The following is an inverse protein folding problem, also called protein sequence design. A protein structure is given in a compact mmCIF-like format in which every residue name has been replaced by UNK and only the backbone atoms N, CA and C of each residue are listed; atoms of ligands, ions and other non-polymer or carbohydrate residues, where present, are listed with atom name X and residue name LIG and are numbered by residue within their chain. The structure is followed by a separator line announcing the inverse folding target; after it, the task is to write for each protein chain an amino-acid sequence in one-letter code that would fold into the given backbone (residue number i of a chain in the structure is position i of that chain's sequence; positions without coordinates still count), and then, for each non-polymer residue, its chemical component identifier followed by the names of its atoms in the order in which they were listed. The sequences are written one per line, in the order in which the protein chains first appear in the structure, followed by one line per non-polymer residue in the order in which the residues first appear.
data_IF_353870509627
#
_entry.id   IF_353870509627
#
_cell.length_a   1.000
_cell.length_b   1.000
_cell.length_c   1.000
_cell.angle_alpha   90.00
_cell.angle_beta   90.00
_cell.angle_gamma   90.00
#
_symmetry.space_group_name_H-M   'P 1'
#
loop_
_entity.id
_entity.type
_entity.pdbx_description
1 polymer ?
#
# COMPACT_ATOMS: atom_id res chain seq x y z
N UNK A 1 -30.99 25.02 -0.72
CA UNK A 1 -30.17 25.46 -0.36
C UNK A 1 -28.64 25.15 -1.53
N UNK A 2 -28.29 26.10 -1.95
CA UNK A 2 -27.39 26.14 -2.93
C UNK A 2 -26.17 25.39 -2.71
N UNK A 3 -25.51 24.51 -3.09
CA UNK A 3 -24.45 24.03 -2.69
C UNK A 3 -23.26 24.95 -3.46
N UNK A 4 -22.26 25.49 -2.70
CA UNK A 4 -21.27 26.52 -3.22
C UNK A 4 -20.36 25.35 -4.01
N UNK A 5 -20.01 25.67 -5.31
CA UNK A 5 -18.56 25.10 -6.15
C UNK A 5 -17.59 25.02 -5.66
N UNK A 6 -16.47 23.89 -5.42
CA UNK A 6 -15.64 23.69 -4.79
C UNK A 6 -14.83 23.94 -5.98
N UNK A 7 -13.71 24.95 -6.07
CA UNK A 7 -12.87 25.90 -6.76
C UNK A 7 -11.77 24.53 -7.48
N UNK A 8 -12.25 25.13 -9.30
CA UNK A 8 -11.56 23.90 -9.76
C UNK A 8 -10.26 24.49 -9.79
N UNK A 9 -9.16 23.74 -9.39
CA UNK A 9 -7.26 24.62 -9.43
C UNK A 9 -7.35 22.56 -10.46
N UNK A 10 -6.88 23.16 -11.69
CA UNK A 10 -6.23 22.42 -12.17
C UNK A 10 -4.67 21.77 -12.11
N UNK A 11 -4.61 20.82 -10.74
CA UNK A 11 -3.50 19.96 -10.88
C UNK A 11 -3.55 18.94 -11.86
N UNK A 12 -2.71 19.28 -12.61
CA UNK A 12 -2.12 18.44 -13.75
C UNK A 12 -1.25 16.98 -12.57
N UNK A 13 -1.91 15.80 -12.07
CA UNK A 13 -1.04 14.83 -11.70
C UNK A 13 -0.69 14.46 -12.80
N UNK A 14 0.94 14.39 -13.31
CA UNK A 14 1.30 13.47 -13.99
C UNK A 14 1.47 12.16 -13.75
N UNK A 15 0.85 11.46 -14.80
CA UNK A 15 0.49 9.61 -14.71
C UNK A 15 2.04 9.26 -14.98
N UNK A 16 3.01 8.93 -14.53
CA UNK A 16 4.21 8.19 -14.56
C UNK A 16 3.41 6.67 -15.25
N UNK A 17 4.27 6.87 -16.28
CA UNK A 17 3.99 5.26 -17.23
C UNK A 17 4.41 4.38 -16.40
N UNK A 18 4.07 3.06 -16.13
CA UNK A 18 3.91 2.13 -14.97
C UNK A 18 4.24 0.88 -16.11
N UNK A 19 5.44 0.22 -16.81
CA UNK A 19 5.91 -0.88 -17.33
C UNK A 19 5.21 -1.89 -16.26
N UNK A 20 4.98 -2.98 -16.86
CA UNK A 20 4.63 -4.16 -15.87
C UNK A 20 5.90 -5.02 -16.19
N UNK A 21 6.53 -4.80 -14.72
CA UNK A 21 8.00 -5.47 -14.34
C UNK A 21 7.26 -6.66 -13.70
N UNK A 22 6.57 -7.55 -13.48
CA UNK A 22 6.45 -8.84 -12.38
C UNK A 22 6.22 -9.90 -12.51
N UNK A 23 6.90 -10.12 -13.93
CA UNK A 23 7.61 -11.50 -14.38
C UNK A 23 8.75 -11.83 -14.25
N UNK A 24 9.78 -10.50 -14.28
CA UNK A 24 11.25 -11.00 -14.07
C UNK A 24 12.04 -10.57 -12.78
N UNK A 25 11.16 -9.40 -12.17
CA UNK A 25 11.79 -8.87 -11.08
C UNK A 25 11.49 -9.93 -9.53
N UNK A 26 10.06 -10.91 -9.80
CA UNK A 26 10.18 -12.08 -9.13
C UNK A 26 10.72 -13.00 -9.00
N UNK A 27 11.21 -13.34 -10.42
CA UNK A 27 12.40 -14.68 -10.50
C UNK A 27 13.93 -14.05 -9.46
N UNK A 28 14.54 -12.76 -10.00
CA UNK A 28 15.02 -12.08 -9.04
C UNK A 28 15.42 -12.31 -7.82
N UNK A 29 14.04 -12.37 -6.76
CA UNK A 29 14.33 -12.81 -5.05
C UNK A 29 14.07 -13.86 -5.06
N UNK A 30 13.69 -15.32 -5.86
CA UNK A 30 13.81 -16.46 -5.49
C UNK A 30 12.59 -16.60 -4.74
N UNK A 31 12.21 -17.97 -4.28
CA UNK A 31 10.79 -18.25 -3.62
C UNK A 31 9.83 -18.10 -4.26
N UNK A 32 9.81 -17.66 -5.62
CA UNK A 32 7.98 -17.28 -6.50
C UNK A 32 7.82 -15.85 -5.80
N UNK A 33 9.01 -15.17 -5.54
CA UNK A 33 8.76 -13.47 -5.27
C UNK A 33 8.56 -13.46 -4.23
N UNK A 34 8.52 -14.21 -2.80
CA UNK A 34 8.24 -14.25 -1.56
C UNK A 34 9.71 -14.33 -0.68
N UNK A 35 9.84 -12.95 -0.18
CA UNK A 35 11.19 -12.92 0.68
C UNK A 35 11.20 -13.08 2.06
N UNK A 36 12.03 -13.31 2.82
CA UNK A 36 11.93 -13.28 3.95
C UNK A 36 12.87 -11.29 4.58
N UNK A 37 12.29 -11.68 5.91
CA UNK A 37 12.64 -10.49 6.28
C UNK A 37 13.51 -10.29 7.73
N UNK A 38 14.68 -9.90 8.18
CA UNK A 38 15.63 -9.87 8.94
C UNK A 38 15.06 -8.38 9.57
N UNK A 39 14.03 -8.59 11.01
CA UNK A 39 14.19 -6.90 11.60
C UNK A 39 14.52 -7.40 12.92
N UNK A 40 15.63 -6.03 13.38
CA UNK A 40 15.97 -5.73 14.65
C UNK A 40 14.75 -5.42 15.70
N UNK A 41 14.57 -6.01 16.72
CA UNK A 41 14.01 -5.68 17.71
C UNK A 41 14.97 -4.66 18.93
N UNK A 42 14.26 -4.60 20.10
CA UNK A 42 15.30 -3.96 21.31
C UNK A 42 15.90 -5.06 21.94
N UNK A 43 15.17 -6.06 22.10
CA UNK A 43 15.88 -7.80 23.07
C UNK A 43 15.86 -8.74 21.79
N UNK A 44 16.12 -8.53 20.68
CA UNK A 44 16.84 -9.46 19.69
C UNK A 44 16.38 -9.78 17.95
N UNK A 45 15.94 -10.33 17.69
CA UNK A 45 15.25 -10.19 16.14
C UNK A 45 14.14 -11.25 16.18
N UNK A 46 13.63 -10.75 14.81
CA UNK A 46 12.29 -11.10 14.31
C UNK A 46 12.51 -11.60 12.68
N UNK A 47 11.69 -12.76 12.17
CA UNK A 47 11.79 -13.50 10.48
C UNK A 47 10.22 -13.03 10.38
N UNK A 48 10.35 -12.50 8.70
CA UNK A 48 9.16 -12.24 8.87
C UNK A 48 8.81 -12.73 7.76
N UNK A 49 7.64 -12.96 7.01
CA UNK A 49 7.71 -13.48 5.07
C UNK A 49 6.89 -12.44 4.87
N UNK A 50 7.08 -12.03 3.43
CA UNK A 50 6.71 -10.88 3.11
C UNK A 50 6.30 -10.95 1.71
N UNK A 51 5.52 -10.78 0.40
CA UNK A 51 5.35 -10.62 -1.15
C UNK A 51 6.43 -9.67 -1.30
N UNK A 52 7.45 -10.33 -1.57
CA UNK A 52 8.73 -9.14 -2.09
C UNK A 52 8.08 -8.35 -3.73
N UNK A 53 7.18 -9.08 -4.60
CA UNK A 53 6.48 -8.26 -5.21
C UNK A 53 5.96 -7.54 -5.01
N UNK A 54 5.44 -6.91 -3.89
CA UNK A 54 4.95 -5.80 -2.96
C UNK A 54 6.15 -5.14 -3.22
N UNK A 55 7.11 -5.21 -2.32
CA UNK A 55 8.26 -4.65 -2.25
C UNK A 55 8.67 -3.24 -3.29
N UNK A 56 8.53 -4.16 -4.78
CA UNK A 56 8.56 -3.25 -6.10
C UNK A 56 8.06 -2.20 -6.30
N UNK A 57 6.82 -2.39 -5.65
CA UNK A 57 5.57 -1.21 -6.16
C UNK A 57 6.14 0.36 -6.19
N UNK A 58 6.26 0.72 -6.68
CA UNK A 58 6.78 2.59 -6.28
C UNK A 58 5.82 2.42 -4.75
N UNK A 59 6.37 3.66 -4.07
CA UNK A 59 5.58 3.86 -3.08
C UNK A 59 5.37 3.31 -2.01
N UNK A 60 5.29 1.84 -2.20
CA UNK A 60 4.33 1.01 -1.42
C UNK A 60 4.88 1.27 0.19
N UNK A 61 3.13 1.25 0.58
CA UNK A 61 3.32 1.18 1.94
C UNK A 61 3.39 -0.34 2.36
N UNK A 62 3.28 -0.30 3.54
CA UNK A 62 3.89 -1.67 4.27
C UNK A 62 2.13 -2.62 4.22
N UNK A 63 2.81 -3.63 3.90
CA UNK A 63 1.44 -4.58 3.86
C UNK A 63 1.88 -5.86 4.25
N UNK A 64 0.27 -6.56 4.56
CA UNK A 64 0.50 -7.56 5.78
C UNK A 64 2.07 -8.58 5.97
N UNK A 65 2.97 -8.59 6.66
CA UNK A 65 3.63 -9.86 7.39
C UNK A 65 3.51 -10.70 8.17
N UNK A 66 3.92 -11.92 7.93
CA UNK A 66 4.14 -13.21 9.05
C UNK A 66 4.80 -13.11 9.71
N UNK A 67 5.27 -13.24 10.86
CA UNK A 67 6.03 -13.18 11.67
C UNK A 67 6.04 -15.07 11.83
N UNK A 68 7.47 -15.62 11.63
CA UNK A 68 7.80 -17.31 11.46
C UNK A 68 8.36 -17.27 12.49
N UNK A 69 9.18 -16.29 13.22
CA UNK A 69 9.73 -16.37 14.40
C UNK A 69 10.37 -15.09 14.69
N UNK A 70 10.74 -15.49 16.42
CA UNK A 70 11.53 -14.40 17.00
C UNK A 70 12.43 -14.99 18.47
N UNK A 71 13.72 -14.42 18.68
CA UNK A 71 14.41 -14.72 19.53
C UNK A 71 15.24 -13.37 20.02
N UNK A 72 15.04 -13.56 21.15
CA UNK A 72 15.84 -12.53 22.32
C UNK A 72 17.51 -12.86 22.43
N UNK A 73 17.77 -11.95 22.44
CA UNK A 73 19.54 -12.41 22.55
C UNK A 73 20.14 -11.47 23.55
N UNK A 74 20.90 -12.34 25.13
CA UNK A 74 21.48 -11.74 25.40
C UNK A 74 22.41 -10.55 25.54
N UNK A 75 22.91 -10.71 24.16
CA UNK A 75 23.95 -9.83 23.81
C UNK A 75 23.61 -9.66 22.64
N UNK A 76 23.03 -8.44 22.21
CA UNK A 76 22.45 -8.37 20.65
C UNK A 76 23.75 -8.09 19.85
N UNK A 77 24.48 -7.26 20.04
CA UNK A 77 25.25 -6.79 19.68
C UNK A 77 26.40 -7.74 18.79
N UNK A 78 26.80 -8.79 19.71
CA UNK A 78 27.72 -10.27 18.90
C UNK A 78 26.88 -11.08 18.69
N UNK A 79 25.47 -10.96 18.39
CA UNK A 79 24.86 -11.60 17.41
C UNK A 79 24.69 -11.39 16.02
N UNK A 80 25.11 -10.27 15.76
CA UNK A 80 25.53 -10.23 14.25
C UNK A 80 26.52 -8.90 14.44
N UNK A 81 27.39 -9.05 13.83
CA UNK A 81 28.78 -8.14 13.88
C UNK A 81 29.64 -8.33 12.65
N UNK A 82 30.62 -7.19 12.12
CA UNK A 82 31.32 -7.23 11.63
C UNK A 82 32.99 -8.61 12.13
N UNK A 83 32.63 -8.09 13.68
CA UNK A 83 34.06 -9.12 13.89
C UNK A 83 33.77 -10.36 14.02
N UNK A 84 32.49 -10.51 14.71
CA UNK A 84 32.10 -12.19 15.08
C UNK A 84 31.38 -13.20 14.07
N UNK A 85 30.78 -11.99 13.19
CA UNK A 85 30.04 -12.78 12.15
C UNK A 85 28.11 -12.60 12.76
N UNK A 86 27.80 -13.59 12.12
CA UNK A 86 26.59 -14.12 12.31
C UNK A 86 26.62 -15.47 13.63
N UNK A 87 26.07 -14.64 14.78
CA UNK A 87 26.01 -16.31 15.77
C UNK A 87 25.36 -17.67 15.39
N UNK A 88 25.47 -18.60 15.94
CA UNK A 88 24.67 -19.94 15.95
C UNK A 88 23.58 -19.77 16.35
N UNK A 89 23.15 -19.20 17.14
CA UNK A 89 21.49 -19.04 17.52
C UNK A 89 21.00 -18.53 15.99
N UNK A 90 21.54 -17.05 15.58
CA UNK A 90 20.85 -15.87 14.76
C UNK A 90 20.96 -17.11 13.35
N UNK A 91 21.92 -17.93 12.96
CA UNK A 91 21.87 -18.88 11.96
C UNK A 91 21.06 -19.63 11.54
N UNK A 92 21.28 -20.65 12.75
CA UNK A 92 19.77 -21.68 12.76
C UNK A 92 18.57 -21.16 12.84
N UNK A 93 18.39 -19.62 13.22
CA UNK A 93 17.11 -19.02 13.05
C UNK A 93 16.91 -18.90 11.73
N UNK A 94 17.93 -17.98 11.25
CA UNK A 94 17.71 -17.93 9.70
C UNK A 94 17.90 -19.25 8.49
N UNK A 95 18.51 -20.29 8.96
CA UNK A 95 18.40 -21.49 8.11
C UNK A 95 17.04 -22.49 8.04
N UNK A 96 16.27 -21.96 9.15
CA UNK A 96 15.30 -22.59 9.15
C UNK A 96 14.01 -22.48 8.17
N UNK A 97 14.13 -21.05 8.54
CA UNK A 97 13.07 -20.07 7.11
C UNK A 97 13.69 -19.96 6.15
N UNK A 98 14.80 -19.93 5.26
CA UNK A 98 15.14 -19.48 4.05
C UNK A 98 14.77 -20.65 3.17
N UNK A 99 14.33 -20.68 1.77
CA UNK A 99 14.35 -21.76 0.97
C UNK A 99 15.80 -21.41 0.24
N UNK A 100 16.31 -22.42 -0.85
CA UNK A 100 17.26 -22.05 -1.53
C UNK A 100 17.27 -21.36 -2.55
N UNK A 101 17.73 -20.34 -2.92
CA UNK A 101 17.89 -19.12 -3.75
C UNK A 101 16.94 -17.72 -3.09
N UNK A 102 15.99 -17.92 -1.96
CA UNK A 102 15.55 -16.76 -1.88
C UNK A 102 16.19 -15.99 -1.31
N UNK A 103 15.74 -14.63 -1.30
CA UNK A 103 16.35 -13.56 -0.88
C UNK A 103 15.99 -12.98 1.03
N UNK A 104 17.13 -12.49 1.49
CA UNK A 104 16.83 -11.86 2.54
C UNK A 104 17.09 -10.25 3.05
N UNK A 105 15.95 -9.75 2.95
CA UNK A 105 15.96 -8.26 3.47
C UNK A 105 16.28 -7.89 4.61
N UNK A 106 17.42 -6.61 4.62
CA UNK A 106 17.75 -6.63 6.04
C UNK A 106 17.58 -5.30 5.92
N UNK A 107 17.71 -4.86 7.33
CA UNK A 107 17.22 -3.26 7.96
C UNK A 107 19.27 -2.13 7.71
N UNK A 108 20.30 -2.78 7.71
CA UNK A 108 21.19 -2.18 8.18
C UNK A 108 22.40 -2.61 6.14
N UNK A 109 23.05 -2.02 5.90
CA UNK A 109 23.80 -2.06 4.63
C UNK A 109 25.14 -2.99 5.36
N UNK A 110 25.32 -2.67 6.26
CA UNK A 110 26.56 -3.72 6.95
C UNK A 110 26.01 -5.28 7.62
N UNK A 111 24.26 -5.58 7.67
CA UNK A 111 24.05 -6.83 7.52
C UNK A 111 24.10 -7.64 5.70
N UNK A 112 24.25 -7.15 5.12
CA UNK A 112 24.30 -7.47 3.98
C UNK A 112 25.41 -8.14 3.88
N UNK A 113 26.88 -7.41 4.37
CA UNK A 113 28.22 -7.98 3.97
C UNK A 113 28.33 -9.21 4.93
N UNK A 114 27.78 -9.20 5.88
CA UNK A 114 28.33 -10.23 7.35
C UNK A 114 27.50 -11.29 6.76
N UNK A 115 26.05 -10.76 6.43
CA UNK A 115 25.35 -12.36 6.12
C UNK A 115 25.59 -13.43 4.30
N UNK A 116 26.01 -12.40 3.66
CA UNK A 116 26.63 -12.64 2.74
C UNK A 116 27.66 -13.50 2.37
N UNK A 117 28.46 -12.81 3.44
CA UNK A 117 30.09 -13.83 3.75
C UNK A 117 30.11 -15.10 4.63
N UNK A 118 28.90 -14.92 5.94
CA UNK A 118 29.03 -16.15 6.47
C UNK A 118 28.26 -17.20 6.07
N UNK A 119 27.07 -16.33 5.17
CA UNK A 119 25.78 -18.10 5.33
C UNK A 119 25.55 -18.17 3.52
N UNK A 120 26.13 -17.19 3.08
CA UNK A 120 26.54 -17.39 1.23
C UNK A 120 24.73 -17.27 0.92
N UNK A 121 23.73 -16.36 1.93
CA UNK A 121 22.29 -16.37 1.40
C UNK A 121 22.77 -14.94 0.63
N UNK A 122 21.76 -14.75 -0.57
CA UNK A 122 21.50 -13.17 -0.82
C UNK A 122 20.74 -12.17 0.12
N UNK A 123 21.15 -11.16 0.24
CA UNK A 123 20.42 -10.09 1.04
C UNK A 123 20.15 -9.58 0.06
N UNK A 124 19.07 -8.50 0.52
CA UNK A 124 18.64 -6.97 -0.43
C UNK A 124 18.43 -6.05 1.10
N UNK A 125 18.72 -4.65 0.62
CA UNK A 125 18.97 -3.36 1.23
C UNK A 125 18.89 -2.31 0.32
N UNK A 126 17.73 -1.56 0.05
CA UNK A 126 17.65 -0.62 -0.59
C UNK A 126 16.37 0.18 0.10
N UNK A 127 15.63 1.25 -0.81
CA UNK A 127 14.89 2.06 -0.01
C UNK A 127 13.80 1.35 0.40
N UNK A 128 13.64 0.58 -0.78
CA UNK A 128 11.95 0.04 -0.83
C UNK A 128 12.18 -1.34 0.68
N UNK A 129 13.27 -1.75 1.03
CA UNK A 129 13.23 -2.34 2.24
C UNK A 129 13.18 -1.12 3.73
N UNK A 130 13.64 -0.47 3.12
CA UNK A 130 13.79 0.84 4.29
C UNK A 130 12.44 0.95 4.45
N UNK A 131 11.15 1.32 3.42
CA UNK A 131 9.95 1.37 3.92
C UNK A 131 9.21 0.14 4.63
N UNK A 132 9.31 -1.23 3.51
CA UNK A 132 9.31 -2.03 4.92
C UNK A 132 9.60 -1.97 5.98
N UNK A 133 11.38 -1.80 6.29
CA UNK A 133 11.15 -1.99 7.90
C UNK A 133 10.68 -0.69 8.48
N UNK A 134 10.26 0.15 8.34
CA UNK A 134 9.41 1.47 9.17
C UNK A 134 8.12 1.09 9.24
N UNK A 135 7.17 0.67 7.83
CA UNK A 135 6.14 -0.13 8.80
C UNK A 135 6.33 -1.08 9.69
N UNK A 136 7.36 -2.04 9.50
CA UNK A 136 7.56 -3.27 10.75
C UNK A 136 7.72 -2.45 12.18
N UNK A 137 8.11 -0.92 12.03
CA UNK A 137 8.93 -0.33 13.59
C UNK A 137 7.27 0.15 13.67
N UNK A 138 6.46 0.42 13.22
CA UNK A 138 5.26 1.37 13.76
C UNK A 138 4.56 0.00 14.08
N UNK A 139 4.66 -1.14 13.72
CA UNK A 139 3.02 -1.78 14.00
C UNK A 139 4.26 -3.11 15.05
N UNK A 140 5.24 -2.95 15.19
CA UNK A 140 6.21 -3.56 16.24
C UNK A 140 5.66 -4.63 17.25
N UNK A 141 4.89 -3.42 18.23
CA UNK A 141 3.82 -3.73 19.35
C UNK A 141 2.79 -4.96 18.65
N UNK A 142 2.64 -5.24 17.93
CA UNK A 142 1.33 -6.14 17.25
C UNK A 142 2.28 -7.14 16.75
N UNK A 143 3.50 -6.93 16.02
CA UNK A 143 3.99 -8.15 15.45
C UNK A 143 5.15 -8.85 16.11
N UNK A 144 5.70 -8.59 17.37
CA UNK A 144 6.38 -8.67 17.89
C UNK A 144 5.81 -9.06 19.13
N UNK A 145 6.37 -10.06 20.09
CA UNK A 145 6.37 -10.56 21.09
C UNK A 145 6.89 -9.59 22.33
N UNK A 146 7.92 -8.99 22.17
CA UNK A 146 8.61 -7.69 22.31
C UNK A 146 7.91 -6.53 22.42
N UNK A 147 7.81 -6.23 21.32
CA UNK A 147 6.96 -5.10 20.89
C UNK A 147 6.78 -4.06 21.46
N UNK A 148 5.77 -3.97 23.33
CA UNK A 148 5.98 -3.09 23.99
C UNK A 148 6.86 -2.27 24.89
N UNK A 149 8.34 -2.77 24.90
CA UNK A 149 9.40 -2.20 25.03
C UNK A 149 9.36 -0.58 24.70
N UNK A 150 9.35 0.41 25.06
CA UNK A 150 9.24 1.99 25.00
C UNK A 150 10.24 2.11 23.92
N UNK A 151 9.10 2.43 22.62
CA UNK A 151 9.99 3.04 21.66
C UNK A 151 10.72 4.30 21.85
N UNK A 152 12.32 4.23 21.54
CA UNK A 152 12.93 5.59 21.56
C UNK A 152 12.29 6.17 20.54
N UNK A 153 11.95 7.30 21.08
CA UNK A 153 11.27 9.02 19.93
C UNK A 153 12.33 8.79 18.14
N UNK A 154 13.68 8.50 18.79
CA UNK A 154 14.50 8.24 17.67
C UNK A 154 14.19 6.72 16.63
N UNK A 155 13.07 5.83 16.77
CA UNK A 155 13.00 5.03 15.94
C UNK A 155 11.93 4.89 15.54
N UNK A 156 11.20 5.97 15.36
CA UNK A 156 9.72 5.97 14.74
C UNK A 156 10.17 7.27 13.69
N UNK A 157 10.46 7.13 12.73
CA UNK A 157 10.90 8.12 11.43
C UNK A 157 8.81 8.35 11.52
N UNK A 158 8.54 9.73 11.05
CA UNK A 158 7.28 10.58 11.50
C UNK A 158 6.43 10.07 9.97
N UNK A 159 7.80 10.27 8.82
CA UNK A 159 6.39 9.73 7.36
C UNK A 159 7.85 9.01 6.21
N UNK A 160 7.12 7.52 5.75
CA UNK A 160 7.99 7.22 5.27
C UNK A 160 7.75 7.70 3.99
N UNK A 161 8.34 7.30 2.47
CA UNK A 161 8.13 8.56 0.96
C UNK A 161 6.53 8.07 0.45
N UNK A 162 6.20 6.89 0.43
CA UNK A 162 5.00 6.15 0.19
C UNK A 162 3.90 6.97 0.29
N UNK A 163 4.17 7.38 2.04
CA UNK A 163 3.23 7.99 3.06
C UNK A 163 2.97 9.36 2.26
N UNK A 164 3.88 10.22 2.24
CA UNK A 164 4.14 11.41 1.70
C UNK A 164 3.44 11.57 0.07
N UNK A 165 3.81 10.95 -0.92
CA UNK A 165 3.50 10.35 -1.78
C UNK A 165 2.09 10.93 -2.15
N UNK A 166 1.27 9.42 -1.30
CA UNK A 166 -0.15 9.40 -0.84
C UNK A 166 -0.65 10.55 0.04
N UNK A 167 0.11 11.17 0.83
CA UNK A 167 -0.72 12.57 1.83
C UNK A 167 -0.99 13.42 0.72
N UNK A 168 0.49 13.58 -0.21
CA UNK A 168 0.02 15.05 -1.28
C UNK A 168 -0.60 14.67 -2.38
N UNK A 169 -1.29 13.72 -3.06
CA UNK A 169 -2.09 13.24 -3.72
C UNK A 169 -3.27 13.75 -3.16
N UNK A 170 -3.91 13.30 -2.29
CA UNK A 170 -5.12 14.34 -1.30
C UNK A 170 -5.25 14.73 -0.59
N UNK A 171 -4.02 16.25 -0.54
CA UNK A 171 -4.39 17.30 -0.53
C UNK A 171 -3.78 17.64 0.80
N UNK A 172 -2.83 16.51 1.57
CA UNK A 172 -2.09 17.17 2.38
C UNK A 172 -0.64 16.65 2.37
N UNK A 173 -0.45 17.57 1.68
CA UNK A 173 1.10 17.57 1.76
C UNK A 173 2.21 17.86 2.37
N UNK A 174 1.37 19.67 3.33
CA UNK A 174 2.11 20.30 4.31
C UNK A 174 1.77 19.78 5.84
N UNK A 175 0.89 18.40 6.02
CA UNK A 175 1.28 17.52 7.14
C UNK A 175 2.51 17.10 7.97
N UNK A 176 2.75 18.05 9.25
CA UNK A 176 4.05 18.04 9.76
C UNK A 176 4.36 16.31 10.22
N UNK A 177 5.29 15.73 10.65
CA UNK A 177 5.94 14.71 10.82
C UNK A 177 5.38 14.74 12.30
N UNK A 178 4.82 15.73 12.88
CA UNK A 178 4.80 15.56 14.83
C UNK A 178 3.26 15.08 14.76
N UNK A 179 2.69 15.35 13.38
CA UNK A 179 1.16 15.69 13.79
C UNK A 179 0.84 13.83 13.60
N UNK A 180 1.40 12.65 12.53
CA UNK A 180 1.30 11.86 12.06
C UNK A 180 0.94 10.86 13.24
N UNK A 181 -0.42 10.63 13.37
CA UNK A 181 -0.67 8.94 13.96
C UNK A 181 -0.56 8.01 13.55
N UNK A 182 -0.69 6.82 14.12
CA UNK A 182 -1.19 5.61 14.06
C UNK A 182 -2.54 5.49 12.94
N UNK A 183 -3.77 6.15 13.21
CA UNK A 183 -4.15 6.36 12.36
C UNK A 183 -4.80 6.56 11.31
N UNK A 184 -3.83 7.53 11.00
CA UNK A 184 -3.52 8.50 9.34
C UNK A 184 -2.32 7.94 8.93
N UNK A 185 -1.44 6.65 9.53
CA UNK A 185 -0.71 5.81 8.62
C UNK A 185 -1.67 4.97 8.59
N UNK A 186 -2.63 4.22 9.21
CA UNK A 186 -3.76 3.08 8.44
C UNK A 186 -4.34 3.47 7.56
N UNK A 187 -5.04 5.06 7.68
CA UNK A 187 -6.08 5.22 6.84
C UNK A 187 -5.31 6.02 5.10
N UNK A 188 -3.80 6.09 5.34
CA UNK A 188 -3.11 6.61 4.09
C UNK A 188 -2.78 5.38 3.92
N UNK A 189 -2.41 4.64 4.01
CA UNK A 189 -2.38 2.91 3.89
C UNK A 189 -3.08 2.14 2.87
N UNK A 190 -4.84 2.48 3.56
CA UNK A 190 -5.75 2.01 2.90
C UNK A 190 -5.84 3.04 1.70
N UNK A 191 -5.81 4.10 1.53
CA UNK A 191 -5.65 4.83 0.09
C UNK A 191 -5.11 4.79 -1.22
N UNK A 192 -3.96 4.17 -0.82
CA UNK A 192 -2.69 3.86 -1.45
C UNK A 192 -3.33 2.66 -2.09
N UNK A 193 -3.63 1.27 -1.19
CA UNK A 193 -4.01 0.29 -1.88
C UNK A 193 -5.29 0.91 -2.44
N UNK A 194 -5.99 1.28 -2.53
CA UNK A 194 -7.10 1.77 -3.26
C UNK A 194 -6.85 2.29 -4.23
N UNK A 195 -5.91 2.93 -4.51
CA UNK A 195 -5.47 3.26 -6.09
C UNK A 195 -4.90 2.68 -6.34
N UNK A 196 -3.77 1.96 -5.84
CA UNK A 196 -2.58 0.87 -6.67
C UNK A 196 -3.99 -0.23 -7.69
N UNK A 197 -4.67 -0.57 -6.76
CA UNK A 197 -5.82 -1.66 -7.40
C UNK A 197 -6.56 -1.26 -8.39
N UNK A 198 -6.73 0.53 -8.59
CA UNK A 198 -7.17 0.74 -9.84
C UNK A 198 -6.24 1.07 -11.11
N UNK A 199 -4.59 1.83 -10.69
CA UNK A 199 -3.73 1.87 -11.04
C UNK A 199 -3.05 0.59 -11.82
N UNK A 200 -3.15 -0.66 -11.00
CA UNK A 200 -2.54 -2.23 -11.69
C UNK A 200 -3.35 -2.60 -12.64
N UNK A 201 -4.35 -1.60 -12.89
CA UNK A 201 -5.35 -2.59 -14.54
C UNK A 201 -5.19 -1.59 -15.40
N UNK A 202 -4.00 -0.21 -15.43
CA UNK A 202 -4.08 1.09 -16.21
C UNK A 202 -3.66 0.69 -17.61
N UNK A 203 -2.02 -0.02 -17.90
CA UNK A 203 -1.84 -0.86 -19.15
C UNK A 203 -2.93 -1.40 -19.68
N UNK A 204 -3.59 -2.41 -19.17
CA UNK A 204 -4.60 -3.16 -20.45
C UNK A 204 -6.03 -2.76 -19.88
N UNK A 205 -6.16 -1.74 -19.26
CA UNK A 205 -7.42 -0.91 -20.12
C UNK A 205 -6.64 0.59 -20.78
N UNK A 206 -6.17 1.07 -21.61
CA UNK A 206 -5.51 2.29 -21.83
C UNK A 206 -5.35 0.95 -23.28
N UNK A 207 -4.79 0.20 -23.34
CA UNK A 207 -4.53 -0.87 -24.23
C UNK A 207 -5.96 -1.16 -25.31
N UNK A 208 -6.88 -1.73 -23.95
CA UNK A 208 -8.44 -1.91 -24.48
C UNK A 208 -8.83 -0.82 -24.70
N UNK A 209 -9.25 0.74 -24.50
CA UNK A 209 -9.11 2.47 -25.01
C UNK A 209 -8.19 2.47 -26.22
N UNK A 210 -7.73 1.58 -26.45
CA UNK A 210 -7.06 1.62 -27.89
C UNK A 210 -7.46 1.06 -29.16
N UNK A 211 -8.85 0.25 -28.54
CA UNK A 211 -9.43 -0.89 -29.91
C UNK A 211 -11.23 0.08 -29.65
N UNK A 212 -11.26 0.60 -28.89
CA UNK A 212 -12.38 1.93 -29.32
C UNK A 212 -11.93 2.88 -30.25
N UNK A 213 -11.05 3.00 -30.37
CA UNK A 213 -10.86 4.33 -30.82
C UNK A 213 -10.40 3.49 -32.63
N UNK A 214 -9.99 2.00 -32.84
CA UNK A 214 -9.35 1.10 -33.56
C UNK A 214 -11.30 0.76 -34.21
N UNK A 215 -11.64 0.42 -33.75
CA UNK A 215 -13.36 -0.03 -34.13
C UNK A 215 -14.51 0.86 -34.55
N UNK A 216 -14.19 1.73 -32.98
CA UNK A 216 -15.75 2.49 -33.13
C UNK A 216 -15.08 3.85 -33.08
N UNK A 217 -13.93 4.20 -33.62
CA UNK A 217 -13.85 5.83 -33.18
C UNK A 217 -13.75 6.41 -32.39
N UNK A 218 -13.83 5.79 -31.49
CA UNK A 218 -14.26 7.03 -29.82
C UNK A 218 -12.55 7.18 -29.46
N UNK A 219 -12.59 8.22 -28.89
CA UNK A 219 -10.96 8.32 -28.34
C UNK A 219 -11.46 8.53 -27.21
N UNK A 220 -11.12 8.11 -26.14
CA UNK A 220 -10.81 7.47 -24.88
C UNK A 220 -9.94 7.65 -24.10
N UNK A 221 -8.83 8.63 -24.35
CA UNK A 221 -7.07 9.03 -24.03
C UNK A 221 -7.60 9.81 -22.87
N UNK A 222 -8.45 10.59 -22.79
CA UNK A 222 -9.02 11.34 -21.68
C UNK A 222 -9.95 11.08 -20.82
N UNK A 223 -10.20 9.48 -20.54
CA UNK A 223 -11.27 8.79 -19.97
C UNK A 223 -10.33 8.43 -18.74
N UNK A 224 -11.47 8.30 -17.73
CA UNK A 224 -10.26 7.68 -15.99
C UNK A 224 -10.42 6.30 -16.52
N UNK A 225 -9.77 5.45 -15.83
CA UNK A 225 -9.82 4.00 -15.70
C UNK A 225 -10.66 3.64 -15.79
N UNK A 226 -11.71 3.90 -14.97
CA UNK A 226 -12.86 3.30 -14.17
C UNK A 226 -14.09 3.58 -15.32
N UNK A 227 -13.84 4.69 -16.17
CA UNK A 227 -15.09 5.05 -17.35
C UNK A 227 -14.55 4.29 -18.57
N UNK A 228 -13.35 3.94 -18.71
CA UNK A 228 -12.53 2.87 -19.96
C UNK A 228 -13.33 1.65 -19.16
N UNK A 229 -13.05 1.30 -18.01
CA UNK A 229 -13.57 -0.46 -17.33
C UNK A 229 -14.96 -0.40 -17.56
N UNK A 230 -15.73 0.66 -17.04
CA UNK A 230 -17.25 0.64 -17.60
C UNK A 230 -17.67 0.70 -19.30
N UNK A 231 -16.95 1.02 -20.04
CA UNK A 231 -17.22 1.08 -21.42
C UNK A 231 -16.82 -0.42 -22.21
N UNK A 232 -15.87 -0.87 -21.31
CA UNK A 232 -15.06 -1.87 -21.91
C UNK A 232 -16.17 -3.42 -21.14
N UNK A 233 -16.77 -2.95 -20.03
CA UNK A 233 -17.69 -4.02 -19.64
C UNK A 233 -18.82 -4.36 -20.21
N UNK A 234 -19.42 -2.48 -20.96
CA UNK A 234 -20.64 -2.59 -21.80
C UNK A 234 -20.14 -3.36 -23.18
N UNK A 235 -18.83 -3.77 -23.73
CA UNK A 235 -18.82 -4.22 -24.86
C UNK A 235 -18.33 -5.75 -24.69
N UNK A 236 -18.58 -5.91 -23.37
CA UNK A 236 -18.24 -7.33 -22.80
C UNK A 236 -19.11 -8.52 -22.49
N UNK A 237 -20.27 -7.49 -22.51
CA UNK A 237 -21.77 -7.88 -21.30
C UNK A 237 -23.18 -7.18 -21.78
N UNK A 238 -22.62 -7.10 -23.22
CA UNK A 238 -23.71 -6.05 -23.68
C UNK A 238 -25.22 -6.09 -23.94
N UNK A 239 -25.97 -7.22 -23.30
CA UNK A 239 -27.44 -7.42 -22.46
C UNK A 239 -27.62 -7.38 -21.35
N UNK A 240 -26.70 -6.46 -21.06
CA UNK A 240 -27.37 -6.02 -19.36
C UNK A 240 -26.68 -7.07 -18.24
N UNK A 241 -25.92 -7.96 -18.63
CA UNK A 241 -25.53 -9.26 -17.72
C UNK A 241 -24.88 -8.94 -16.45
N UNK A 242 -24.40 -7.48 -16.07
CA UNK A 242 -24.16 -6.98 -15.21
C UNK A 242 -24.56 -5.62 -14.85
N UNK A 243 -24.55 -5.15 -13.36
CA UNK A 243 -24.95 -4.30 -12.75
C UNK A 243 -23.83 -3.24 -13.24
N UNK A 244 -23.84 -1.65 -13.98
CA UNK A 244 -22.89 -1.58 -14.01
C UNK A 244 -22.76 -0.15 -13.40
N UNK A 245 -21.75 0.62 -12.61
CA UNK A 245 -22.03 1.58 -11.90
C UNK A 245 -22.28 3.36 -12.72
N UNK A 246 -23.31 3.83 -12.39
CA UNK A 246 -23.39 5.20 -12.35
C UNK A 246 -24.67 5.53 -13.66
N UNK A 247 -24.73 6.34 -14.13
CA UNK A 247 -25.71 6.78 -15.15
C UNK A 247 -25.00 6.23 -16.38
N UNK A 248 -24.88 5.77 -17.14
CA UNK A 248 -24.21 5.49 -18.30
C UNK A 248 -24.51 6.53 -19.62
N UNK A 249 -25.91 6.92 -19.88
CA UNK A 249 -25.89 8.29 -20.85
C UNK A 249 -25.01 9.32 -20.30
N UNK A 250 -25.52 9.43 -18.97
CA UNK A 250 -24.11 10.46 -18.32
C UNK A 250 -23.02 10.44 -18.53
N UNK A 251 -22.17 9.57 -18.42
CA UNK A 251 -20.99 8.81 -18.19
C UNK A 251 -20.22 9.32 -19.35
N UNK A 252 -21.03 8.52 -20.54
CA UNK A 252 -20.84 8.20 -21.88
C UNK A 252 -21.25 9.65 -22.88
N UNK A 253 -22.18 10.44 -22.68
CA UNK A 253 -22.68 11.17 -23.65
C UNK A 253 -22.87 10.43 -24.66
N UNK A 254 -22.61 11.34 -25.72
CA UNK A 254 -22.38 10.98 -27.55
C UNK A 254 -22.14 9.84 -27.91
N UNK A 255 -20.95 9.12 -27.02
CA UNK A 255 -20.36 7.94 -27.42
C UNK A 255 -21.63 6.97 -27.00
N UNK A 256 -22.01 7.27 -26.33
CA UNK A 256 -22.91 5.99 -25.41
C UNK A 256 -23.55 5.09 -26.18
N UNK A 257 -24.45 5.92 -27.35
CA UNK A 257 -25.39 5.02 -28.54
C UNK A 257 -24.38 4.14 -29.63
N UNK A 258 -23.22 4.83 -29.49
CA UNK A 258 -21.87 3.98 -30.36
C UNK A 258 -21.42 3.04 -29.87
N UNK A 259 -21.43 3.07 -28.33
CA UNK A 259 -20.71 1.75 -27.80
C UNK A 259 -21.59 0.69 -27.37
N UNK A 260 -23.23 0.75 -27.52
CA UNK A 260 -24.04 0.23 -27.61
C UNK A 260 -24.35 -0.55 -28.81
N UNK A 261 -24.24 0.22 -29.89
CA UNK A 261 -24.88 -0.08 -31.43
C UNK A 261 -23.35 -1.12 -31.81
N UNK A 262 -22.25 -0.65 -31.18
CA UNK A 262 -20.77 -1.54 -31.99
C UNK A 262 -20.53 -2.46 -30.94
N UNK A 263 -21.09 -2.86 -29.56
CA UNK A 263 -20.77 -3.61 -29.60
C UNK A 263 -20.37 -5.02 -29.53
N UNK A 264 -21.47 -5.89 -30.98
CA UNK A 264 -21.11 -6.98 -31.49
C UNK A 264 -20.02 -7.45 -32.17
N UNK A 265 -19.21 -5.53 -32.40
CA UNK A 265 -17.71 -5.87 -32.75
C UNK A 265 -16.95 -6.04 -32.33
N UNK A 266 -16.76 -6.10 -30.84
CA UNK A 266 -15.80 -6.53 -29.82
C UNK A 266 -15.96 -7.85 -29.56
N UNK A 267 -16.62 -8.91 -29.84
CA UNK A 267 -16.75 -10.16 -29.61
C UNK A 267 -15.25 -10.95 -30.02
N UNK A 268 -15.11 -11.89 -29.10
CA UNK A 268 -13.51 -12.44 -29.06
C UNK A 268 -12.32 -11.47 -28.79
N UNK A 269 -12.64 -9.85 -28.59
CA UNK A 269 -11.46 -8.92 -28.75
C UNK A 269 -11.55 -9.23 -27.22
N UNK A 270 -12.20 -8.73 -25.77
CA UNK A 270 -11.85 -8.73 -24.69
C UNK A 270 -11.91 -10.15 -23.89
N UNK A 271 -10.79 -10.39 -22.94
CA UNK A 271 -11.28 -11.85 -22.52
C UNK A 271 -12.23 -11.20 -20.92
N UNK A 272 -13.48 -11.89 -21.23
CA UNK A 272 -14.52 -11.57 -20.38
C UNK A 272 -14.67 -11.43 -19.24
N UNK A 273 -13.74 -12.89 -18.63
CA UNK A 273 -13.90 -12.86 -17.26
C UNK A 273 -12.73 -11.89 -16.63
N UNK A 274 -11.56 -11.49 -16.97
CA UNK A 274 -10.61 -10.94 -16.96
C UNK A 274 -10.93 -9.34 -16.51
N UNK A 275 -11.81 -8.96 -17.54
CA UNK A 275 -12.53 -7.40 -17.45
C UNK A 275 -13.52 -7.11 -16.71
N UNK A 276 -14.49 -8.46 -16.10
CA UNK A 276 -15.64 -8.43 -15.24
C UNK A 276 -14.21 -7.78 -14.01
N UNK A 277 -13.40 -9.19 -13.50
CA UNK A 277 -12.30 -9.12 -12.58
C UNK A 277 -11.83 -7.66 -12.21
N UNK A 278 -11.07 -7.23 -13.07
CA UNK A 278 -10.87 -5.59 -12.94
C UNK A 278 -11.42 -4.81 -12.58
N UNK A 279 -12.78 -4.66 -13.02
CA UNK A 279 -14.07 -3.85 -12.89
C UNK A 279 -14.37 -3.88 -11.71
N UNK A 280 -14.37 -5.46 -11.89
CA UNK A 280 -15.29 -5.56 -9.89
C UNK A 280 -14.23 -4.91 -8.40
N UNK A 281 -12.71 -4.75 -9.00
CA UNK A 281 -12.12 -4.64 -8.02
C UNK A 281 -11.83 -3.22 -7.89
N UNK A 282 -11.86 -2.24 -9.29
CA UNK A 282 -11.84 -1.05 -9.51
C UNK A 282 -12.97 -0.70 -8.66
N UNK A 283 -13.96 -0.77 -8.88
CA UNK A 283 -15.45 -0.62 -8.51
C UNK A 283 -15.36 -0.85 -6.84
N UNK A 284 -15.23 -1.92 -6.30
CA UNK A 284 -14.73 -1.61 -4.94
C UNK A 284 -13.71 -1.00 -4.20
N UNK A 285 -12.64 -0.84 -5.25
CA UNK A 285 -11.32 -0.07 -4.78
C UNK A 285 -12.20 1.34 -4.41
N UNK A 286 -12.91 2.12 -5.63
CA UNK A 286 -13.91 3.29 -5.66
C UNK A 286 -14.68 3.52 -4.17
N UNK A 287 -15.30 3.02 -3.86
CA UNK A 287 -16.05 2.78 -2.81
C UNK A 287 -15.41 2.73 -1.36
N UNK A 288 -14.32 2.01 -1.35
CA UNK A 288 -13.38 2.17 0.05
C UNK A 288 -12.61 3.56 -0.23
N UNK A 289 -12.13 3.60 -0.98
CA UNK A 289 -11.22 5.11 -1.33
C UNK A 289 -12.66 5.83 -0.78
N UNK A 290 -13.53 6.46 -0.95
CA UNK A 290 -14.22 7.70 -0.64
C UNK A 290 -14.45 7.38 0.59
N UNK A 291 -14.54 6.44 1.34
CA UNK A 291 -14.64 5.75 3.07
C UNK A 291 -13.47 6.52 3.88
N UNK A 292 -12.27 6.25 2.81
CA UNK A 292 -10.66 6.21 3.77
C UNK A 292 -10.32 7.29 3.45
N UNK A 293 -10.75 8.68 2.66
CA UNK A 293 -10.38 9.62 2.27
C UNK A 293 -10.78 11.04 3.50
N UNK A 294 -11.99 10.34 3.72
CA UNK A 294 -12.99 11.10 4.65
C UNK A 294 -12.76 10.77 6.13
N UNK A 295 -12.33 9.50 5.89
CA UNK A 295 -11.57 9.11 7.46
C UNK A 295 -10.37 10.09 7.61
N UNK A 296 -9.32 10.02 6.70
CA UNK A 296 -8.12 11.09 7.07
C UNK A 296 -8.21 12.11 7.32
N UNK A 297 -8.92 12.70 6.04
CA UNK A 297 -9.32 13.95 6.30
C UNK A 297 -9.82 14.84 7.70
N UNK A 298 -11.10 13.65 8.41
CA UNK A 298 -10.97 14.16 9.68
C UNK A 298 -10.10 14.00 10.57
N UNK A 299 -9.13 12.66 10.73
CA UNK A 299 -8.31 13.02 10.82
C UNK A 299 -7.09 13.82 11.30
N UNK A 300 -6.72 13.94 9.90
CA UNK A 300 -5.71 15.54 9.83
C UNK A 300 -6.63 16.68 10.56
N UNK A 301 -7.80 16.99 10.03
CA UNK A 301 -8.26 17.61 11.06
C UNK A 301 -8.01 18.28 12.67
N UNK A 302 -8.09 16.95 12.94
CA UNK A 302 -8.39 16.75 14.33
C UNK A 302 -7.02 16.60 14.88
N UNK A 303 -5.79 16.08 14.12
CA UNK A 303 -3.80 16.10 14.67
C UNK A 303 -3.92 17.87 14.50
N UNK A 304 -4.35 18.81 13.32
CA UNK A 304 -4.09 20.42 13.03
C UNK A 304 -4.33 21.04 14.14
N UNK A 305 -6.10 20.67 15.44
CA UNK A 305 -6.22 21.21 15.97
C UNK A 305 -5.73 21.07 17.83
N UNK A 306 -5.03 19.88 17.66
CA UNK A 306 -4.33 18.71 18.60
C UNK A 306 -3.01 19.66 18.93
N UNK A 307 -2.45 20.08 17.65
CA UNK A 307 -1.01 20.85 17.01
C UNK A 307 -1.41 21.87 17.46
N UNK A 308 -1.97 22.84 16.91
CA UNK A 308 -2.47 24.63 17.33
C UNK A 308 -2.68 24.56 18.65
N UNK A 309 -2.97 23.98 19.23
CA UNK A 309 -3.55 23.79 20.97
C UNK A 309 -2.32 23.32 21.42
N UNK A 310 -1.67 23.15 21.20
CA UNK A 310 -0.16 22.27 21.90
C UNK A 310 0.84 23.78 21.67
N UNK A 311 1.07 24.18 20.61
CA UNK A 311 1.44 25.32 20.12
C UNK A 311 1.11 26.74 21.25
N UNK A 312 -0.16 26.87 21.20
CA UNK A 312 -0.59 28.06 22.01
C UNK A 312 -0.31 27.59 23.54
N UNK A 313 -0.31 27.04 23.48
CA UNK A 313 -0.20 25.90 25.45
C UNK A 313 1.55 26.58 25.58
N UNK A 314 2.11 25.72 24.23
CA UNK A 314 3.75 25.73 24.93
C UNK A 314 4.16 27.59 24.98
N UNK A 315 3.62 28.69 24.49
CA UNK A 315 3.80 30.08 25.03
C UNK A 315 2.84 30.18 26.19
N UNK A 316 2.83 29.45 27.01
CA UNK A 316 2.14 29.68 28.46
C UNK A 316 2.67 28.83 29.63
N UNK A 317 3.51 27.83 29.54
CA UNK A 317 3.93 26.85 30.34
C UNK A 317 5.96 26.43 29.94
N UNK A 318 6.28 27.09 30.55
CA UNK A 318 7.68 26.63 31.20
C UNK A 318 7.12 25.21 31.97
N UNK A 319 8.13 24.40 31.52
CA UNK A 319 8.40 23.18 32.71
C UNK A 319 7.22 22.27 32.84
N UNK A 320 7.50 21.12 32.81
CA UNK A 320 7.06 19.60 32.88
C UNK A 320 5.42 19.34 32.54
N UNK A 321 5.40 19.06 31.83
CA UNK A 321 4.17 17.58 31.54
C UNK A 321 3.90 17.27 30.28
N UNK A 322 4.69 16.83 29.20
CA UNK A 322 5.10 15.83 27.90
C UNK A 322 5.36 14.74 27.76
N UNK A 323 4.60 14.08 28.94
CA UNK A 323 4.52 12.25 29.28
C UNK A 323 2.97 12.20 28.91
N UNK A 324 2.39 11.11 28.22
CA UNK A 324 1.27 10.78 28.26
C UNK A 324 0.32 10.96 27.02
N UNK A 325 0.79 10.62 25.49
CA UNK A 325 -0.37 9.92 24.50
C UNK A 325 -1.48 8.65 24.70
N UNK A 326 -1.16 8.05 26.33
CA UNK A 326 -1.77 6.46 25.65
C UNK A 326 -3.16 6.62 25.39
N UNK A 327 -3.10 6.28 24.04
CA UNK A 327 -4.14 6.46 22.99
C UNK A 327 -4.80 4.74 23.13
N UNK A 328 -5.32 4.15 24.31
CA UNK A 328 -5.94 3.18 24.83
C UNK A 328 -6.97 2.83 24.01
N UNK A 329 -7.43 1.17 23.64
CA UNK A 329 -8.19 0.52 23.58
C UNK A 329 -9.47 0.93 22.48
N UNK A 330 -9.36 0.89 20.87
CA UNK A 330 -10.57 0.38 20.61
C UNK A 330 -10.31 -0.23 19.23
N UNK A 331 -8.96 -0.17 18.35
CA UNK A 331 -8.60 -0.58 16.91
C UNK A 331 -8.62 -1.99 16.81
N UNK A 332 -8.76 -2.59 17.76
CA UNK A 332 -8.69 -4.00 17.49
C UNK A 332 -10.05 -5.28 17.00
N UNK A 333 -10.73 -4.73 16.11
CA UNK A 333 -11.70 -5.19 15.62
C UNK A 333 -12.49 -4.53 14.49
N UNK A 334 -11.94 -4.14 13.77
CA UNK A 334 -12.18 -3.86 12.80
C UNK A 334 -11.81 -3.63 11.23
N UNK A 335 -10.25 -3.86 11.35
CA UNK A 335 -9.78 -4.15 10.08
C UNK A 335 -9.78 -5.92 9.27
N UNK A 336 -9.79 -6.82 10.30
CA UNK A 336 -10.32 -8.24 10.02
C UNK A 336 -11.50 -8.37 9.45
N UNK A 337 -12.43 -7.62 9.43
CA UNK A 337 -13.76 -7.10 9.02
C UNK A 337 -13.99 -6.54 7.71
N UNK A 338 -13.39 -5.57 7.47
CA UNK A 338 -12.71 -4.54 6.07
C UNK A 338 -12.45 -5.54 5.23
N UNK A 339 -10.82 -6.07 5.67
CA UNK A 339 -10.37 -7.03 4.71
C UNK A 339 -10.58 -8.13 4.45
N UNK A 340 -11.28 -8.97 5.31
CA UNK A 340 -11.25 -10.26 4.82
C UNK A 340 -12.33 -11.12 5.93
N UNK A 341 -13.84 -10.38 5.79
CA UNK A 341 -15.10 -10.98 5.43
C UNK A 341 -15.98 -10.24 5.73
N UNK A 342 -16.85 -9.99 4.17
CA UNK A 342 -17.74 -9.79 4.19
C UNK A 342 -18.16 -9.36 2.53
N UNK A 343 -19.38 -10.35 2.03
CA UNK A 343 -19.76 -9.94 0.56
C UNK A 343 -18.91 -10.82 -0.76
N UNK A 344 -18.24 -11.56 -0.41
CA UNK A 344 -17.82 -13.00 -1.47
C UNK A 344 -19.33 -13.77 -1.48
N UNK A 345 -20.79 -13.36 -0.88
CA UNK A 345 -21.86 -14.21 -0.96
C UNK A 345 -22.99 -13.52 -1.66
N UNK A 346 -22.74 -12.61 -2.05
CA UNK A 346 -23.50 -11.44 -2.60
C UNK A 346 -23.87 -11.04 -4.13
N UNK A 347 -22.50 -11.48 -4.49
CA UNK A 347 -22.60 -10.89 -6.15
C UNK A 347 -22.57 -12.30 -6.77
N UNK A 348 -23.12 -13.12 -6.47
CA UNK A 348 -23.90 -14.25 -6.89
C UNK A 348 -24.92 -13.79 -7.24
#
# INVERSE_FOLDING_TARGET
MEEKPIAKGKVAVEEEEYEDRDDDDGAQLGNGGVILVLFETPTGFALFSYDGIKLLRPHALMHPVWLKDFQAFEDKASALSLDTGVSEQLAGMIRRFICPGQTLAVGKQEYVTIIQSNLGIKCLWNAEVMELMWGLNNLKEHLVPDGKSELSKEDCLPMCEGMKFTLNKYGFGDLKPEMVTRSIIEATGLLYETDYHVRKHGESMRYAGKHLKKISGINAEDWDLLKLATAIMMLCYPNGEYKLVGNLPELFGDDYSKLVDDAPKYKGIFRKLSCLRAYAEMVRSRRIRSKAARRLDSLVTAAERIYDELGSTSAARSDQTRVTLHCSYYARLHLHALVFDADIKSVW
#
